data_IF_430220039014
#
_entry.id   IF_430220039014
#
_cell.length_a   1.000
_cell.length_b   1.000
_cell.length_c   1.000
_cell.angle_alpha   90.00
_cell.angle_beta   90.00
_cell.angle_gamma   90.00
#
_symmetry.space_group_name_H-M   'P 1'
#
loop_
_entity.id
_entity.type
_entity.pdbx_description
1 polymer ?
#
# COMPACT_ATOMS: atom_id res chain seq x y z
N UNK A 1 24.02 9.35 -17.41
CA UNK A 1 24.08 8.68 -15.81
C UNK A 1 22.96 8.79 -14.71
N UNK A 2 22.19 7.84 -15.42
CA UNK A 2 20.90 7.46 -14.47
C UNK A 2 21.05 7.10 -12.92
N UNK A 3 21.06 7.42 -11.76
CA UNK A 3 21.62 7.06 -10.18
C UNK A 3 20.96 5.87 -10.11
N UNK A 4 21.85 4.50 -9.56
CA UNK A 4 21.13 3.69 -8.77
C UNK A 4 20.54 3.47 -8.17
N UNK A 5 19.45 2.95 -7.76
CA UNK A 5 18.15 3.07 -7.64
C UNK A 5 18.48 2.88 -6.00
N UNK A 6 18.26 3.37 -4.92
CA UNK A 6 18.63 2.80 -3.35
C UNK A 6 17.93 2.02 -3.01
N UNK A 7 18.40 0.88 -2.31
CA UNK A 7 17.53 -0.42 -1.22
C UNK A 7 16.85 -0.05 -0.34
N UNK A 8 15.60 -0.58 -0.73
CA UNK A 8 14.31 -0.38 0.06
C UNK A 8 13.29 0.41 -0.84
N UNK A 9 13.15 0.83 -2.50
CA UNK A 9 12.55 1.91 -2.79
C UNK A 9 11.62 0.53 -3.51
N UNK A 10 11.56 -0.23 -3.33
CA UNK A 10 10.68 -1.61 -3.89
C UNK A 10 9.05 -1.31 -2.71
N UNK A 11 8.38 -1.65 -3.03
CA UNK A 11 6.69 -1.51 -2.91
C UNK A 11 6.12 -2.61 -2.16
N UNK A 12 7.12 -3.18 -1.26
CA UNK A 12 6.70 -4.14 -0.48
C UNK A 12 5.28 -3.54 0.44
N UNK A 13 4.31 -4.90 0.47
CA UNK A 13 3.15 -4.34 0.80
C UNK A 13 3.13 -4.48 2.07
N UNK A 14 3.47 -3.25 2.75
CA UNK A 14 3.53 -3.12 4.73
C UNK A 14 1.86 -2.55 4.60
N UNK A 15 0.82 -3.72 5.53
CA UNK A 15 0.17 -3.65 5.67
C UNK A 15 -0.24 -2.17 6.56
N UNK A 16 -1.02 -1.22 5.69
CA UNK A 16 -1.37 -0.05 6.10
C UNK A 16 -2.52 -0.25 7.74
N UNK A 17 -1.58 -0.13 8.36
CA UNK A 17 -1.73 -0.61 10.34
C UNK A 17 -1.44 0.88 10.42
N UNK A 18 -2.85 1.44 11.07
CA UNK A 18 -2.83 2.62 11.44
C UNK A 18 -2.06 2.74 13.14
N UNK A 19 -1.41 4.01 13.39
CA UNK A 19 -0.92 3.87 14.76
C UNK A 19 -1.69 3.49 15.92
N UNK A 20 -1.12 2.65 16.96
CA UNK A 20 -1.89 2.36 17.59
C UNK A 20 -1.81 3.70 19.06
N UNK A 21 -2.52 4.82 18.95
CA UNK A 21 -3.27 5.17 20.23
C UNK A 21 -3.93 4.08 21.32
N UNK A 22 -3.46 3.85 22.28
CA UNK A 22 -4.20 2.92 23.05
C UNK A 22 -4.24 1.75 22.88
N UNK A 23 -3.40 0.36 23.03
CA UNK A 23 -3.38 -0.53 23.09
C UNK A 23 -3.52 -0.95 24.66
N UNK A 24 -4.61 -1.00 25.38
CA UNK A 24 -4.59 -2.02 26.73
C UNK A 24 -3.95 -3.17 26.38
N UNK A 25 -3.08 -3.29 27.12
CA UNK A 25 -3.05 -5.31 26.82
C UNK A 25 -4.18 -5.95 27.28
N UNK A 26 -5.15 -6.07 26.41
CA UNK A 26 -6.65 -7.43 27.16
C UNK A 26 -7.41 -6.90 26.14
N UNK A 27 -8.12 -6.08 24.51
CA UNK A 27 -8.67 -5.88 24.01
C UNK A 27 -8.58 -6.95 23.04
N UNK A 28 -10.06 -7.80 22.57
CA UNK A 28 -10.24 -8.84 21.37
C UNK A 28 -9.24 -7.67 20.47
N UNK A 29 -8.20 -8.96 19.86
CA UNK A 29 -7.07 -9.00 18.80
C UNK A 29 -8.23 -8.05 17.45
N UNK A 30 -8.02 -7.52 16.77
CA UNK A 30 -8.85 -7.22 15.63
C UNK A 30 -9.01 -8.10 14.50
N UNK A 31 -10.31 -9.15 14.22
CA UNK A 31 -9.96 -9.80 13.53
C UNK A 31 -9.17 -9.35 12.01
N UNK A 32 -8.41 -10.17 12.33
CA UNK A 32 -7.90 -9.71 10.87
C UNK A 32 -8.35 -10.06 9.59
N UNK A 33 -9.29 -9.29 8.80
CA UNK A 33 -10.22 -9.44 8.11
C UNK A 33 -9.36 -10.04 6.93
N UNK A 34 -10.05 -11.39 6.66
CA UNK A 34 -10.03 -12.35 5.38
C UNK A 34 -10.25 -12.20 4.14
N UNK A 35 -9.46 -11.45 3.73
CA UNK A 35 -9.85 -10.99 2.05
C UNK A 35 -10.96 -10.44 1.86
N UNK A 36 -10.97 -9.30 0.97
CA UNK A 36 -11.49 -9.41 0.09
C UNK A 36 -11.64 -10.53 -1.57
N UNK A 37 -12.23 -11.58 -1.75
CA UNK A 37 -12.20 -12.53 -2.52
C UNK A 37 -12.07 -11.87 -4.29
N UNK A 38 -11.53 -10.46 -4.11
CA UNK A 38 -11.66 -9.36 -5.64
C UNK A 38 -9.95 -9.30 -5.36
N UNK A 39 -9.33 -9.73 -6.09
CA UNK A 39 -7.86 -9.49 -6.39
C UNK A 39 -6.96 -8.10 -5.72
N UNK A 40 -6.70 -7.90 -4.85
CA UNK A 40 -5.93 -6.76 -3.87
C UNK A 40 -5.77 -5.54 -4.69
N UNK A 41 -6.78 -4.40 -4.29
CA UNK A 41 -5.81 -2.99 -4.61
C UNK A 41 -4.35 -2.94 -4.77
N UNK A 42 -4.20 -2.22 -4.87
CA UNK A 42 -2.19 -1.85 -5.11
C UNK A 42 -3.25 0.25 -5.02
N UNK A 43 -1.46 0.55 -4.50
CA UNK A 43 -1.45 1.82 -4.37
C UNK A 43 -0.07 2.26 -4.68
N UNK A 44 0.11 3.47 -5.34
CA UNK A 44 1.44 3.89 -5.98
C UNK A 44 1.40 5.09 -5.20
N UNK A 45 2.75 5.89 -5.12
CA UNK A 45 2.57 7.08 -4.31
C UNK A 45 4.05 7.45 -4.83
N UNK A 46 3.93 8.35 -6.00
CA UNK A 46 4.54 9.53 -6.70
C UNK A 46 5.04 11.08 -6.21
N UNK A 47 6.31 11.31 -5.37
CA UNK A 47 6.72 12.71 -4.64
C UNK A 47 7.76 13.02 -5.24
N UNK A 48 7.12 14.23 -6.13
CA UNK A 48 7.80 15.14 -6.86
C UNK A 48 8.94 16.50 -6.23
N UNK A 49 9.46 17.37 -6.81
CA UNK A 49 9.76 18.14 -5.33
C UNK A 49 8.35 19.54 -6.12
N UNK A 50 7.46 19.33 -6.83
CA UNK A 50 6.44 20.57 -7.03
C UNK A 50 5.27 19.17 -7.39
N UNK A 51 5.23 18.37 -7.26
CA UNK A 51 3.51 17.49 -7.41
C UNK A 51 3.76 16.16 -6.36
N UNK A 52 2.78 15.90 -5.87
CA UNK A 52 2.77 14.61 -5.05
C UNK A 52 1.04 14.01 -5.77
N UNK A 53 1.42 12.91 -6.37
CA UNK A 53 0.45 12.37 -6.89
C UNK A 53 -0.04 10.77 -6.12
N UNK A 54 -1.06 10.43 -6.29
CA UNK A 54 -1.57 9.04 -5.75
C UNK A 54 -2.34 8.62 -6.70
N UNK A 55 -1.78 6.91 -6.81
CA UNK A 55 -2.69 5.95 -7.89
C UNK A 55 -3.11 4.66 -7.29
N UNK A 56 -4.72 4.53 -7.08
CA UNK A 56 -5.10 3.20 -6.49
C UNK A 56 -5.66 2.04 -7.98
N UNK A 57 -4.90 0.89 -7.64
CA UNK A 57 -5.32 0.04 -8.85
C UNK A 57 -5.71 -1.29 -8.47
N UNK A 58 -6.13 -2.13 -9.51
CA UNK A 58 -6.33 -3.45 -9.68
C UNK A 58 -5.74 -4.23 -10.93
N UNK A 59 -5.25 -5.63 -10.62
CA UNK A 59 -4.87 -6.40 -11.62
C UNK A 59 -5.89 -6.65 -12.33
N UNK A 60 -4.84 -6.83 -13.63
CA UNK A 60 -5.92 -6.81 -14.71
C UNK A 60 -4.76 -7.73 -15.88
N UNK A 61 -4.77 -9.38 -15.69
CA UNK A 61 -3.71 -9.76 -16.11
C UNK A 61 -2.14 -9.52 -15.65
N UNK A 62 -1.44 -9.47 -16.39
CA UNK A 62 -0.31 -8.76 -16.36
C UNK A 62 -0.01 -7.52 -15.94
N UNK A 63 -1.12 -6.66 -16.09
CA UNK A 63 -0.81 -5.22 -15.92
C UNK A 63 -2.12 -4.94 -14.77
N UNK A 64 -1.93 -3.92 -14.68
CA UNK A 64 -2.61 -2.86 -14.00
C UNK A 64 -3.54 -1.81 -13.99
N UNK A 65 -4.99 -1.96 -14.13
CA UNK A 65 -6.27 -0.84 -14.45
C UNK A 65 -6.10 0.01 -12.85
N UNK A 66 -5.88 1.64 -13.75
CA UNK A 66 -6.18 2.67 -12.02
C UNK A 66 -7.77 2.93 -12.26
N UNK A 67 -7.82 2.79 -10.81
CA UNK A 67 -9.53 2.57 -10.74
C UNK A 67 -9.65 3.81 -9.78
N UNK A 68 -9.01 4.93 -9.40
CA UNK A 68 -9.12 6.24 -8.46
C UNK A 68 -8.64 6.99 -9.72
#
# INVERSE_FOLDING_TARGET
MTPERPAGAAAHPKSSRPPKRGRTPGGPEPKRQTMPSDGGLYAALDLGTNSCRMLIARPKGAQFEVID
#
